data_IF_775099632269
#
_entry.id   IF_775099632269
#
_cell.length_a   1.000
_cell.length_b   1.000
_cell.length_c   1.000
_cell.angle_alpha   90.00
_cell.angle_beta   90.00
_cell.angle_gamma   90.00
#
_symmetry.space_group_name_H-M   'P 1'
#
loop_
_entity.id
_entity.type
_entity.pdbx_description
1 polymer ?
#
# COMPACT_ATOMS: atom_id res chain seq x y z
N UNK A 1 24.88 9.88 14.24
CA UNK A 1 24.30 9.79 12.70
C UNK A 1 23.85 8.33 12.62
N UNK A 2 22.71 8.32 11.63
CA UNK A 2 22.08 6.72 11.58
C UNK A 2 23.50 6.58 10.37
N UNK A 3 23.79 4.97 11.03
CA UNK A 3 24.84 3.67 10.19
C UNK A 3 23.72 2.98 9.46
N UNK A 4 24.84 2.71 8.51
CA UNK A 4 24.31 1.10 7.23
C UNK A 4 25.41 0.05 7.44
N UNK A 5 25.76 -0.50 8.25
CA UNK A 5 26.85 -1.09 8.56
C UNK A 5 26.53 -2.44 7.61
N UNK A 6 25.39 -3.21 8.68
CA UNK A 6 25.18 -4.13 7.71
C UNK A 6 25.09 -4.42 6.26
N UNK A 7 23.89 -3.29 5.82
CA UNK A 7 24.12 -3.19 4.02
C UNK A 7 25.32 -2.88 3.41
N UNK A 8 26.07 -2.17 3.68
CA UNK A 8 27.51 -1.84 3.32
C UNK A 8 28.67 -3.46 3.68
N UNK A 9 28.23 -4.35 3.94
CA UNK A 9 29.09 -5.58 4.17
C UNK A 9 29.07 -5.68 2.55
N UNK A 10 30.25 -6.67 2.46
CA UNK A 10 30.67 -7.13 0.90
C UNK A 10 29.31 -8.45 0.55
N UNK A 11 28.87 -8.99 1.69
CA UNK A 11 28.27 -10.28 1.50
C UNK A 11 26.90 -10.15 0.98
N UNK A 12 26.27 -8.45 1.57
CA UNK A 12 24.83 -8.15 1.58
C UNK A 12 24.89 -6.88 -0.04
N UNK A 13 26.05 -6.35 -0.58
CA UNK A 13 26.26 -5.19 -1.26
C UNK A 13 25.17 -5.86 -2.57
N UNK A 14 25.37 -7.42 -3.05
CA UNK A 14 24.54 -8.35 -4.13
C UNK A 14 22.84 -7.95 -3.82
N UNK A 15 22.81 -8.02 -2.58
CA UNK A 15 21.28 -7.83 -2.20
C UNK A 15 20.38 -6.14 -2.13
N UNK A 16 21.12 -5.63 -2.63
CA UNK A 16 20.73 -4.08 -2.45
C UNK A 16 20.81 -3.86 -3.72
N UNK A 17 19.75 -3.38 -4.50
CA UNK A 17 18.82 -3.05 -6.05
C UNK A 17 20.08 -1.38 -6.51
N UNK A 18 20.11 -0.91 -5.64
CA UNK A 18 20.75 0.88 -5.54
C UNK A 18 22.05 0.67 -4.76
N UNK A 19 22.71 1.34 -4.62
CA UNK A 19 23.84 1.02 -4.03
C UNK A 19 23.76 3.03 -3.04
N UNK A 20 22.96 3.42 -3.16
CA UNK A 20 22.89 4.85 -2.41
C UNK A 20 21.25 4.90 -1.81
N UNK A 21 20.65 3.71 -1.56
CA UNK A 21 19.38 3.59 -0.92
C UNK A 21 19.51 1.95 0.12
N UNK A 22 20.05 2.48 1.02
CA UNK A 22 20.24 1.37 1.88
C UNK A 22 20.11 1.77 3.45
N UNK A 23 19.17 0.38 4.11
CA UNK A 23 18.24 0.70 5.40
C UNK A 23 19.47 0.85 6.34
N UNK A 24 18.77 1.52 7.08
CA UNK A 24 19.70 2.19 8.65
C UNK A 24 19.32 0.89 9.69
N UNK A 25 20.77 0.50 10.23
CA UNK A 25 20.77 -0.29 11.44
C UNK A 25 19.62 -0.63 12.27
N UNK A 26 19.66 0.93 12.71
CA UNK A 26 18.40 0.69 13.62
C UNK A 26 17.25 0.62 13.51
N UNK A 27 16.37 0.73 12.06
CA UNK A 27 15.09 -0.07 11.85
C UNK A 27 15.02 -0.96 10.86
N UNK A 28 16.21 -1.48 10.27
CA UNK A 28 16.13 -2.47 9.19
C UNK A 28 15.51 -3.66 9.79
N UNK A 29 14.72 -4.31 9.09
CA UNK A 29 14.67 -5.76 9.46
C UNK A 29 15.56 -6.94 9.31
N UNK A 30 15.10 -7.46 10.54
CA UNK A 30 16.30 -8.80 10.72
C UNK A 30 15.55 -9.33 10.23
N UNK A 31 15.84 -10.58 9.33
CA UNK A 31 15.70 -12.39 8.96
C UNK A 31 15.97 -13.00 10.32
N UNK A 32 15.50 -14.02 10.57
CA UNK A 32 16.29 -15.32 11.44
C UNK A 32 17.10 -15.73 10.17
N UNK A 33 18.62 -15.89 10.79
CA UNK A 33 19.98 -16.36 10.10
C UNK A 33 19.60 -17.56 9.57
N UNK A 34 19.97 -18.13 8.52
CA UNK A 34 19.96 -19.43 8.00
C UNK A 34 21.21 -20.06 8.87
N UNK A 35 21.34 -21.20 9.30
CA UNK A 35 22.34 -21.98 9.81
C UNK A 35 23.69 -22.41 8.22
N UNK A 36 25.13 -21.79 8.17
CA UNK A 36 25.63 -21.99 7.48
C UNK A 36 25.67 -20.92 7.10
N UNK A 37 24.83 -20.19 6.82
CA UNK A 37 25.08 -19.16 5.36
C UNK A 37 24.83 -17.71 5.95
N UNK A 38 26.28 -16.85 6.07
CA UNK A 38 26.91 -15.88 6.68
C UNK A 38 26.06 -14.40 6.15
N UNK A 39 26.02 -13.71 7.03
CA UNK A 39 24.60 -12.27 6.49
C UNK A 39 23.33 -12.77 5.85
N UNK A 40 22.92 -13.73 6.22
CA UNK A 40 21.15 -14.10 6.11
C UNK A 40 20.68 -13.43 6.62
N UNK A 41 20.59 -12.97 7.36
CA UNK A 41 19.94 -12.02 8.75
C UNK A 41 19.19 -10.58 7.72
N UNK A 42 20.17 -10.41 6.75
CA UNK A 42 20.02 -9.56 5.70
C UNK A 42 18.80 -9.19 4.58
N UNK A 43 17.96 -8.12 4.77
CA UNK A 43 17.05 -7.72 3.59
C UNK A 43 17.16 -6.22 3.81
N UNK A 44 17.11 -5.27 2.09
CA UNK A 44 16.59 -4.31 2.21
C UNK A 44 15.39 -3.99 2.23
N UNK A 45 15.22 -3.36 3.42
CA UNK A 45 13.68 -2.93 4.09
C UNK A 45 13.81 -2.70 5.37
N UNK A 46 13.10 -1.58 5.74
CA UNK A 46 12.76 -0.64 7.20
C UNK A 46 11.59 -0.63 7.95
N UNK A 47 11.71 -0.91 8.95
CA UNK A 47 10.44 -0.34 9.21
C UNK A 47 9.83 0.89 9.43
N UNK A 48 9.06 1.02 9.32
CA UNK A 48 8.17 2.39 9.31
C UNK A 48 7.21 2.98 10.21
N UNK A 49 6.84 4.00 10.85
CA UNK A 49 6.12 4.24 11.69
C UNK A 49 4.55 4.34 11.14
N UNK A 50 3.46 4.45 11.20
CA UNK A 50 2.22 4.74 11.13
C UNK A 50 1.61 6.07 11.59
N UNK A 51 0.87 7.09 11.59
CA UNK A 51 0.12 7.65 12.38
C UNK A 51 -0.17 7.03 13.52
N UNK A 52 0.13 7.42 15.10
CA UNK A 52 0.28 6.93 16.16
C UNK A 52 0.28 5.43 16.42
N UNK A 53 0.86 4.84 15.36
CA UNK A 53 0.83 3.21 15.47
C UNK A 53 2.91 3.25 15.12
N UNK A 54 3.43 2.59 15.90
CA UNK A 54 4.75 2.30 15.67
C UNK A 54 4.81 0.88 15.07
N UNK A 55 5.73 1.19 13.70
CA UNK A 55 5.73 -0.34 12.80
C UNK A 55 4.88 -0.98 11.76
N UNK A 56 3.65 0.32 11.65
CA UNK A 56 2.76 -0.11 10.69
C UNK A 56 2.99 -0.79 9.46
N UNK A 57 4.14 -0.56 9.07
CA UNK A 57 4.99 -0.69 7.49
C UNK A 57 5.87 -1.29 7.74
N UNK A 58 6.19 -1.88 6.88
CA UNK A 58 7.66 -2.11 6.50
C UNK A 58 8.16 -1.81 4.80
N UNK A 59 8.75 -0.76 5.09
CA UNK A 59 9.09 0.10 3.28
C UNK A 59 10.11 -1.02 3.08
N UNK A 60 10.28 -1.30 1.68
CA UNK A 60 11.52 -2.51 1.45
C UNK A 60 11.48 -2.17 -0.17
N UNK A 61 12.54 -2.62 -0.83
CA UNK A 61 13.23 -2.32 -2.63
C UNK A 61 12.35 -3.48 -3.22
N UNK A 62 11.80 -3.21 -4.53
CA UNK A 62 11.39 -4.06 -5.11
C UNK A 62 12.77 -6.03 -5.03
N UNK A 63 11.69 -6.84 -4.94
CA UNK A 63 12.58 -7.92 -4.84
C UNK A 63 13.90 -7.85 -6.02
N UNK A 64 14.67 -8.28 -5.84
CA UNK A 64 15.63 -8.87 -7.25
C UNK A 64 16.24 -10.75 -7.13
N UNK A 65 15.74 -10.99 -8.25
CA UNK A 65 15.97 -12.43 -8.40
C UNK A 65 16.73 -12.75 -7.16
N UNK A 66 18.14 -12.54 -7.09
CA UNK A 66 18.87 -13.33 -5.63
C UNK A 66 18.33 -13.16 -4.24
N UNK A 67 17.01 -12.13 -4.09
CA UNK A 67 16.69 -11.66 -2.88
C UNK A 67 15.48 -12.18 -2.74
N UNK A 68 14.74 -13.05 -4.02
CA UNK A 68 12.76 -13.23 -3.95
C UNK A 68 12.67 -14.22 -2.92
N UNK A 69 13.70 -14.80 -2.54
CA UNK A 69 13.84 -15.68 -1.16
C UNK A 69 13.47 -15.24 -0.10
N UNK A 70 14.42 -14.17 0.21
CA UNK A 70 14.27 -13.44 1.20
C UNK A 70 13.22 -12.88 1.20
N UNK A 71 12.58 -12.38 0.95
CA UNK A 71 11.73 -11.38 0.93
C UNK A 71 10.40 -12.37 1.35
N UNK A 72 10.12 -13.61 0.62
CA UNK A 72 9.25 -14.26 1.29
C UNK A 72 9.28 -14.63 2.95
N UNK A 73 9.99 -15.01 3.15
CA UNK A 73 11.03 -15.09 4.19
C UNK A 73 10.34 -14.60 5.16
N UNK A 74 10.87 -12.74 4.83
CA UNK A 74 10.77 -11.75 5.57
C UNK A 74 8.90 -11.80 5.53
N UNK A 75 7.93 -11.84 4.77
CA UNK A 75 6.70 -11.72 4.89
C UNK A 75 6.01 -12.70 5.93
N UNK A 76 6.92 -14.10 5.89
CA UNK A 76 6.56 -14.92 6.63
C UNK A 76 6.61 -14.37 8.16
N UNK A 77 8.08 -14.09 8.76
CA UNK A 77 8.60 -14.14 9.83
C UNK A 77 7.77 -12.73 10.50
N UNK A 78 7.37 -11.99 9.48
CA UNK A 78 6.39 -10.56 10.24
C UNK A 78 5.00 -10.71 10.16
N UNK A 79 4.62 -12.29 10.33
CA UNK A 79 3.02 -11.89 9.86
C UNK A 79 3.23 -11.11 8.90
N UNK A 80 3.02 -10.80 7.98
CA UNK A 80 2.06 -9.93 7.26
C UNK A 80 1.28 -10.13 6.43
N UNK A 81 0.17 -9.78 6.37
CA UNK A 81 -1.44 -10.19 5.66
C UNK A 81 -1.27 -9.59 4.25
N UNK A 82 -0.92 -8.34 4.06
CA UNK A 82 -0.56 -7.40 3.07
C UNK A 82 0.52 -6.68 2.09
N UNK A 83 0.67 -6.88 1.24
CA UNK A 83 1.63 -6.60 0.36
C UNK A 83 1.16 -5.27 -0.88
N UNK A 84 1.87 -4.39 -0.41
CA UNK A 84 1.38 -3.49 -1.46
C UNK A 84 2.23 -2.64 -2.33
N UNK A 85 2.11 -2.99 -3.62
CA UNK A 85 3.75 -3.08 -4.91
C UNK A 85 2.74 -1.61 -5.53
N UNK A 86 4.03 -0.44 -6.00
CA UNK A 86 3.40 0.50 -6.55
C UNK A 86 4.50 0.70 -7.81
N UNK A 87 4.49 -0.50 -8.59
CA UNK A 87 5.70 -0.40 -9.36
C UNK A 87 4.94 -1.62 -10.46
N UNK A 88 5.56 -1.13 -11.65
CA UNK A 88 5.41 -2.46 -12.74
C UNK A 88 6.79 -3.48 -12.59
N UNK A 89 6.71 -4.88 -13.32
CA UNK A 89 7.76 -5.33 -13.36
C UNK A 89 8.74 -4.48 -13.94
N UNK A 90 8.63 -4.00 -15.08
CA UNK A 90 9.53 -3.12 -15.79
C UNK A 90 8.60 -2.09 -16.28
N UNK A 91 9.48 -0.84 -16.01
CA UNK A 91 9.65 0.43 -16.96
C UNK A 91 10.39 0.86 -17.72
N UNK A 92 9.88 1.57 -19.08
CA UNK A 92 10.73 2.26 -20.02
C UNK A 92 12.32 1.02 -20.59
N UNK A 93 11.41 -0.51 -20.65
CA UNK A 93 12.87 -1.62 -20.92
C UNK A 93 13.91 -1.76 -18.89
N UNK A 94 13.75 -0.74 -18.26
CA UNK A 94 14.31 -1.74 -17.09
C UNK A 94 13.36 -1.89 -16.35
N UNK A 95 14.35 -3.12 -15.79
CA UNK A 95 13.45 -4.01 -14.24
C UNK A 95 13.60 -3.16 -13.02
N UNK A 96 12.15 -3.20 -12.71
CA UNK A 96 11.79 -2.12 -11.38
C UNK A 96 11.82 -3.04 -9.95
N UNK A 97 11.57 -4.90 -10.78
CA UNK A 97 10.91 -5.68 -9.64
C UNK A 97 10.89 -6.79 -10.45
N UNK A 98 11.60 -7.83 -9.67
CA UNK A 98 11.28 -9.08 -9.98
C UNK A 98 10.55 -9.99 -10.07
N UNK A 99 9.81 -10.22 -10.59
CA UNK A 99 8.11 -11.25 -10.27
C UNK A 99 8.36 -12.20 -9.38
N UNK A 100 8.13 -11.99 -8.21
CA UNK A 100 8.06 -12.63 -6.86
C UNK A 100 6.62 -13.47 -6.43
N UNK A 101 5.81 -13.80 -7.19
CA UNK A 101 4.88 -14.48 -7.39
C UNK A 101 4.59 -15.17 -8.29
N UNK A 102 3.94 -16.21 -8.49
CA UNK A 102 3.69 -17.22 -9.47
C UNK A 102 2.54 -16.80 -10.74
N UNK A 103 2.55 -16.85 -11.88
CA UNK A 103 1.16 -16.52 -13.17
C UNK A 103 0.59 -17.56 -12.65
N UNK A 104 0.92 -18.73 -12.45
CA UNK A 104 -0.07 -20.01 -11.92
C UNK A 104 0.28 -21.06 -11.25
N UNK A 105 -0.66 -21.59 -10.52
CA UNK A 105 -0.03 -22.77 -9.67
C UNK A 105 0.96 -22.37 -8.57
N UNK A 106 1.90 -23.03 -8.67
CA UNK A 106 2.44 -23.12 -7.52
C UNK A 106 4.48 -22.46 -7.43
N UNK A 107 4.76 -22.21 -6.40
CA UNK A 107 6.45 -22.02 -6.51
C UNK A 107 6.72 -22.19 -5.26
N UNK A 108 8.05 -22.88 -5.09
CA UNK A 108 8.77 -22.81 -3.95
C UNK A 108 9.76 -21.79 -4.21
N UNK A 109 9.78 -21.06 -3.08
CA UNK A 109 11.18 -20.16 -2.43
C UNK A 109 11.78 -20.12 -1.43
N UNK A 110 12.98 -21.05 -1.38
CA UNK A 110 13.58 -21.70 -0.21
C UNK A 110 12.90 -22.78 0.24
N UNK A 111 12.31 -22.65 1.48
CA UNK A 111 11.48 -23.65 2.08
C UNK A 111 9.72 -23.19 2.30
N UNK A 112 9.35 -21.89 1.25
CA UNK A 112 8.46 -21.35 1.54
C UNK A 112 7.19 -21.63 0.05
N UNK A 113 6.14 -21.88 0.34
CA UNK A 113 5.67 -22.81 -1.02
C UNK A 113 4.55 -21.51 -1.21
N UNK A 114 4.34 -20.94 -2.60
CA UNK A 114 3.96 -20.14 -2.69
C UNK A 114 2.51 -20.25 -4.08
N UNK A 115 0.96 -19.94 -3.90
CA UNK A 115 0.18 -19.94 -4.67
C UNK A 115 -0.66 -19.38 -4.83
N UNK A 116 -1.21 -18.74 -6.10
CA UNK A 116 -1.85 -17.40 -6.20
C UNK A 116 -3.62 -18.29 -6.30
N UNK A 117 -4.09 -17.77 -5.85
CA UNK A 117 -6.12 -18.57 -5.44
C UNK A 117 -6.55 -17.33 -5.95
N UNK A 118 -6.30 -16.84 -6.24
CA UNK A 118 -7.64 -15.65 -7.10
C UNK A 118 -6.69 -14.44 -7.27
N UNK A 119 -6.88 -13.71 -8.48
CA UNK A 119 -6.93 -12.65 -9.03
C UNK A 119 -8.17 -11.80 -9.43
N UNK A 120 -8.30 -10.95 -8.89
CA UNK A 120 -9.20 -9.68 -10.08
C UNK A 120 -8.40 -8.47 -9.68
N UNK A 121 -8.56 -8.07 -11.56
CA UNK A 121 -8.52 -6.85 -12.04
C UNK A 121 -9.26 -5.83 -12.13
N UNK A 122 -8.71 -5.07 -11.72
CA UNK A 122 -9.46 -3.52 -11.32
C UNK A 122 -8.70 -2.15 -12.33
N UNK A 123 -9.29 -1.39 -12.38
CA UNK A 123 -8.46 -0.06 -13.95
C UNK A 123 -7.44 0.33 -13.66
N UNK A 124 -6.96 0.56 -12.07
CA UNK A 124 -6.06 1.31 -11.63
C UNK A 124 -5.28 0.10 -10.57
N UNK A 125 -5.26 -1.26 -10.15
CA UNK A 125 -4.90 -2.08 -9.52
C UNK A 125 -5.58 -3.35 -10.03
N UNK A 126 -4.51 -4.37 -9.34
CA UNK A 126 -4.62 -5.70 -9.22
C UNK A 126 -4.89 -6.67 -8.00
N UNK A 127 -5.68 -7.30 -7.58
CA UNK A 127 -5.32 -7.53 -6.39
C UNK A 127 -5.54 -9.09 -6.36
N UNK A 128 -4.45 -9.90 -5.83
CA UNK A 128 -3.60 -10.89 -5.63
C UNK A 128 -4.46 -11.62 -4.37
N UNK A 129 -5.27 -13.05 -4.46
CA UNK A 129 -5.19 -13.83 -3.46
C UNK A 129 -3.89 -14.75 -3.36
N UNK A 130 -2.89 -14.75 -2.32
CA UNK A 130 -2.10 -15.63 -2.26
C UNK A 130 -1.92 -16.74 -1.46
N UNK A 131 -1.75 -17.72 -1.41
CA UNK A 131 -1.95 -18.83 -0.33
C UNK A 131 -0.01 -18.89 0.25
N UNK A 132 0.51 -19.01 1.28
CA UNK A 132 1.58 -19.27 2.07
C UNK A 132 1.89 -20.64 2.53
N UNK A 133 2.39 -20.97 2.54
CA UNK A 133 2.89 -22.59 3.04
C UNK A 133 4.64 -22.10 3.53
N UNK A 134 4.22 -22.47 4.87
CA UNK A 134 5.91 -22.46 5.57
C UNK A 134 6.33 -24.00 5.00
N UNK A 135 7.35 -24.24 5.85
CA UNK A 135 8.21 -25.66 6.10
C UNK A 135 7.41 -26.81 5.63
N UNK A 136 7.29 -27.37 4.96
CA UNK A 136 6.54 -28.85 4.81
C UNK A 136 6.72 -30.02 5.04
N UNK A 137 7.55 -30.04 6.32
CA UNK A 137 7.93 -31.03 7.39
C UNK A 137 7.11 -30.85 8.61
N UNK A 138 6.45 -30.11 8.90
CA UNK A 138 5.64 -30.46 10.21
C UNK A 138 4.46 -29.39 9.68
N UNK A 139 3.66 -30.05 9.50
CA UNK A 139 1.84 -29.43 9.56
C UNK A 139 1.81 -27.31 9.65
N UNK A 140 2.57 -26.91 9.50
CA UNK A 140 2.16 -25.55 9.70
C UNK A 140 1.35 -25.30 8.64
N UNK A 141 0.54 -23.84 10.01
CA UNK A 141 -0.09 -23.30 9.12
C UNK A 141 -0.60 -22.27 8.00
N UNK A 142 -1.41 -22.87 7.19
CA UNK A 142 -1.46 -21.60 5.97
C UNK A 142 -1.54 -20.35 5.95
N UNK A 143 -1.18 -19.27 5.42
CA UNK A 143 -1.32 -18.25 5.71
C UNK A 143 -1.86 -17.25 3.99
N UNK A 144 -3.04 -16.86 4.40
CA UNK A 144 -3.73 -16.00 3.30
C UNK A 144 -2.68 -14.50 3.18
N UNK A 145 -2.22 -14.39 2.21
CA UNK A 145 -1.90 -12.62 2.13
C UNK A 145 -2.31 -12.25 0.82
N UNK A 146 -2.66 -11.19 0.79
CA UNK A 146 -3.68 -10.18 -0.19
C UNK A 146 -2.22 -9.39 -0.61
N UNK A 147 -2.09 -9.27 -2.36
CA UNK A 147 -1.35 -8.47 -3.02
C UNK A 147 -2.65 -7.49 -3.73
N UNK A 148 -1.52 -5.97 -3.01
CA UNK A 148 -2.55 -4.77 -4.06
C UNK A 148 -1.26 -4.37 -4.93
N UNK A 149 -1.25 -4.59 -6.02
CA UNK A 149 -0.48 -4.19 -7.36
C UNK A 149 -1.02 -2.91 -8.19
N UNK A 150 -0.58 -1.40 -7.91
CA UNK A 150 -0.87 -0.20 -8.39
C UNK A 150 -0.37 -0.54 -9.66
N UNK A 151 -1.33 -0.29 -11.08
CA UNK A 151 -0.43 -0.82 -11.93
C UNK A 151 -0.54 0.68 -12.85
N UNK A 152 -1.20 1.68 -12.40
CA UNK A 152 -1.81 2.92 -12.75
C UNK A 152 -0.90 3.86 -12.24
N UNK A 153 0.77 4.15 -11.85
CA UNK A 153 1.72 4.84 -11.38
C UNK A 153 2.29 5.13 -12.73
N UNK A 154 2.38 6.42 -13.34
CA UNK A 154 3.10 6.75 -14.96
C UNK A 154 4.36 6.31 -14.46
N UNK A 155 5.50 5.94 -15.85
CA UNK A 155 6.97 5.69 -15.86
C UNK A 155 7.39 7.22 -15.18
N UNK A 156 6.98 8.50 -15.27
CA UNK A 156 7.49 9.81 -14.91
C UNK A 156 6.57 9.95 -13.89
N UNK A 157 7.11 10.64 -13.06
CA UNK A 157 6.20 11.66 -12.30
C UNK A 157 4.98 11.12 -11.56
N UNK A 158 4.16 11.83 -11.30
CA UNK A 158 2.88 11.05 -10.67
C UNK A 158 1.89 10.86 -11.27
N UNK A 159 0.40 10.03 -10.66
CA UNK A 159 -1.05 10.04 -11.52
C UNK A 159 -1.29 11.53 -11.82
N UNK A 160 -2.14 11.55 -12.59
CA UNK A 160 -2.71 13.16 -13.24
C UNK A 160 -3.21 13.12 -12.39
N UNK A 161 -4.56 12.76 -11.63
CA UNK A 161 -5.33 12.22 -10.42
C UNK A 161 -4.72 11.65 -9.64
N UNK A 162 -5.34 11.96 -7.93
CA UNK A 162 -5.14 11.42 -6.61
C UNK A 162 -6.07 10.14 -6.42
N UNK A 163 -7.21 10.27 -7.08
CA UNK A 163 -8.88 9.43 -7.46
C UNK A 163 -8.12 8.17 -6.99
N UNK A 164 -7.15 7.50 -8.13
CA UNK A 164 -7.06 6.35 -8.14
C UNK A 164 -6.36 5.79 -6.95
N UNK A 165 -5.45 6.40 -6.30
CA UNK A 165 -4.69 6.13 -5.25
C UNK A 165 -5.75 5.91 -4.09
N UNK A 166 -6.44 7.14 -3.82
CA UNK A 166 -7.16 7.00 -2.77
C UNK A 166 -8.20 5.62 -2.64
N UNK A 167 -9.03 5.30 -3.75
CA UNK A 167 -9.78 4.26 -3.82
C UNK A 167 -8.65 2.83 -3.21
N UNK A 168 -7.17 2.79 -4.12
CA UNK A 168 -6.06 1.95 -4.05
C UNK A 168 -6.28 1.91 -2.12
N UNK A 169 -5.72 2.87 -1.19
CA UNK A 169 -5.80 2.58 -0.07
C UNK A 169 -6.93 2.67 0.98
N UNK A 170 -7.67 2.90 0.27
CA UNK A 170 -8.99 2.74 1.10
C UNK A 170 -9.64 0.91 1.43
N UNK A 171 -9.13 0.45 -0.39
CA UNK A 171 -9.16 -1.05 -0.38
C UNK A 171 -8.35 -1.37 0.71
N UNK A 172 -6.76 -1.06 0.21
CA UNK A 172 -5.87 -1.87 1.30
C UNK A 172 -6.50 -1.59 2.90
N UNK A 173 -6.73 -0.96 3.33
CA UNK A 173 -6.80 -0.67 4.77
C UNK A 173 -8.41 -1.56 5.33
N UNK A 174 -9.27 -1.45 4.50
CA UNK A 174 -9.86 -2.65 4.63
C UNK A 174 -10.27 -3.83 4.67
N UNK A 175 -8.79 -4.24 3.93
CA UNK A 175 -8.49 -5.51 3.50
C UNK A 175 -7.88 -6.16 4.92
N UNK A 176 -6.66 -5.44 5.48
CA UNK A 176 -6.42 -5.72 6.39
C UNK A 176 -6.49 -6.17 7.64
N UNK A 177 -5.91 -7.68 7.86
CA UNK A 177 -6.33 -7.90 9.49
C UNK A 177 -6.30 -7.51 10.91
N UNK A 178 -6.42 -7.37 11.40
CA UNK A 178 -6.27 -6.52 12.50
C UNK A 178 -4.78 -6.78 13.61
N UNK A 179 -5.04 -8.66 13.17
CA UNK A 179 -4.23 -9.24 13.96
C UNK A 179 -2.67 -9.40 13.12
N UNK A 180 -2.63 -9.31 12.00
CA UNK A 180 -1.93 -8.95 11.11
C UNK A 180 -0.41 -8.06 11.69
N UNK A 181 0.67 -8.10 11.11
CA UNK A 181 1.77 -7.68 11.37
C UNK A 181 1.91 -6.35 10.53
N UNK A 182 3.30 -6.02 10.14
CA UNK A 182 3.28 -4.79 9.34
C UNK A 182 2.97 -5.03 8.06
N UNK A 183 2.32 -4.06 7.44
CA UNK A 183 2.32 -3.66 5.98
C UNK A 183 2.84 -3.69 5.38
N UNK A 184 3.84 -4.68 4.54
CA UNK A 184 4.79 -4.36 3.46
C UNK A 184 4.23 -3.15 1.94
N UNK A 185 5.21 -2.45 2.13
CA UNK A 185 4.85 -1.77 0.67
C UNK A 185 6.48 -1.26 0.24
N UNK A 186 6.19 -1.82 -0.87
CA UNK A 186 7.41 -1.58 -1.70
C UNK A 186 7.11 -0.78 -3.22
N UNK A 187 8.19 0.02 -3.61
CA UNK A 187 8.56 0.32 -5.40
C UNK A 187 9.43 -0.20 -5.96
N UNK A 188 10.43 0.35 -6.40
CA UNK A 188 11.55 -0.32 -7.25
C UNK A 188 12.85 -0.03 -5.81
N UNK A 189 12.91 1.44 -5.60
CA UNK A 189 13.74 1.51 -4.64
C UNK A 189 13.01 1.54 -2.92
N UNK A 190 12.03 0.90 -2.82
CA UNK A 190 11.06 1.85 -1.58
C UNK A 190 11.27 2.69 -1.18
N UNK A 191 10.79 4.06 -1.49
CA UNK A 191 11.41 5.13 -0.98
C UNK A 191 10.30 6.25 -1.70
N UNK A 192 10.75 6.56 -3.21
CA UNK A 192 9.84 7.65 -3.34
C UNK A 192 8.25 7.20 -3.31
N UNK A 193 7.98 6.27 -4.36
CA UNK A 193 6.60 5.59 -4.41
C UNK A 193 5.88 5.54 -3.30
N UNK A 194 6.69 3.95 -2.38
CA UNK A 194 6.39 4.10 -1.15
C UNK A 194 6.36 4.67 -0.53
N UNK A 195 7.42 5.92 0.35
CA UNK A 195 6.84 6.99 0.66
C UNK A 195 5.44 7.83 0.66
N UNK A 196 5.23 8.29 -0.63
CA UNK A 196 3.92 8.48 -0.89
C UNK A 196 2.63 7.95 -0.36
N UNK A 197 2.68 6.75 -0.67
CA UNK A 197 1.71 5.83 -0.06
C UNK A 197 1.67 5.99 1.55
N UNK A 198 2.47 5.74 2.12
CA UNK A 198 2.79 5.92 3.07
C UNK A 198 2.41 7.09 4.30
N UNK A 199 2.87 8.10 3.66
CA UNK A 199 2.35 9.80 3.88
C UNK A 199 0.80 9.64 4.33
N UNK A 200 0.30 9.47 2.28
CA UNK A 200 -1.04 9.53 2.21
C UNK A 200 -1.84 8.97 3.46
N UNK A 201 -1.89 7.71 3.75
CA UNK A 201 -2.37 6.86 4.59
C UNK A 201 -2.64 7.63 5.94
N UNK A 202 -0.83 8.03 6.76
CA UNK A 202 -0.56 8.31 7.67
C UNK A 202 -1.76 9.65 7.81
N UNK A 203 -1.48 10.67 6.91
CA UNK A 203 -1.72 12.14 6.81
C UNK A 203 -3.59 11.70 6.81
N UNK A 204 -4.08 11.46 6.21
CA UNK A 204 -5.53 10.55 6.16
C UNK A 204 -5.80 10.57 7.39
N UNK A 205 -5.06 9.51 8.57
CA UNK A 205 -5.26 9.30 9.89
C UNK A 205 -5.49 10.53 10.68
N UNK A 206 -4.40 10.99 10.19
CA UNK A 206 -4.16 12.43 11.49
C UNK A 206 -5.31 13.16 10.91
N UNK A 207 -5.65 13.76 10.10
CA UNK A 207 -6.80 14.57 9.59
C UNK A 207 -8.27 14.14 10.11
N UNK A 208 -8.48 12.67 10.12
CA UNK A 208 -9.64 11.87 10.35
C UNK A 208 -9.56 12.65 12.35
N UNK A 209 -8.26 12.22 12.83
CA UNK A 209 -8.52 12.22 14.38
C UNK A 209 -8.28 13.47 14.73
N UNK A 210 -7.20 14.56 14.28
CA UNK A 210 -6.80 15.81 14.85
C UNK A 210 -7.31 17.06 13.66
N UNK A 211 -8.27 16.62 13.02
CA UNK A 211 -8.44 17.88 11.69
C UNK A 211 -7.35 18.81 11.61
N UNK A 212 -6.27 18.15 11.08
CA UNK A 212 -5.32 18.68 10.93
C UNK A 212 -3.79 17.51 9.90
N UNK A 213 -3.48 18.14 9.29
CA UNK A 213 -2.09 17.19 8.59
C UNK A 213 -0.84 17.87 8.95
N UNK A 214 0.25 17.76 9.09
CA UNK A 214 1.65 17.67 9.45
C UNK A 214 2.58 16.72 8.21
N UNK A 215 2.29 17.35 6.95
CA UNK A 215 3.13 16.27 6.15
C UNK A 215 4.80 16.45 6.37
N UNK A 216 5.35 17.65 6.19
CA UNK A 216 6.72 17.99 6.77
C UNK A 216 7.03 17.13 8.10
N UNK A 217 6.25 17.52 9.06
CA UNK A 217 7.11 16.91 10.46
C UNK A 217 6.75 15.24 9.99
N UNK A 218 6.19 14.71 9.53
CA UNK A 218 5.90 13.09 9.39
C UNK A 218 7.02 12.61 8.47
N UNK A 219 6.97 13.46 7.01
CA UNK A 219 8.06 13.02 5.95
C UNK A 219 9.33 13.02 6.92
N UNK A 220 9.87 14.29 7.86
CA UNK A 220 11.09 14.25 8.52
C UNK A 220 11.24 12.79 9.55
N UNK A 221 10.17 12.45 10.25
CA UNK A 221 10.45 11.78 10.71
C UNK A 221 10.41 10.10 10.23
N UNK A 222 9.87 10.18 9.03
CA UNK A 222 10.26 8.64 7.84
C UNK A 222 11.37 9.12 7.74
N UNK A 223 11.61 9.94 7.30
CA UNK A 223 12.98 10.01 6.73
C UNK A 223 14.34 9.43 7.82
N UNK A 224 14.10 9.31 8.89
CA UNK A 224 15.21 9.28 10.02
C UNK A 224 14.80 7.69 10.00
N UNK A 225 13.92 6.90 9.96
CA UNK A 225 13.80 5.40 9.50
C UNK A 225 14.40 5.01 8.23
N UNK A 226 14.10 5.38 7.08
CA UNK A 226 14.53 5.29 5.97
C UNK A 226 14.88 6.18 5.33
N UNK A 227 16.16 6.28 4.54
CA UNK A 227 16.78 7.02 3.91
C UNK A 227 15.74 7.83 2.69
N UNK A 228 15.50 9.16 1.96
CA UNK A 228 14.56 9.60 0.85
C UNK A 228 13.70 9.35 0.94
N UNK A 229 13.08 9.34 1.77
CA UNK A 229 11.55 8.42 1.66
C UNK A 229 10.39 9.85 1.40
N UNK A 230 9.36 9.72 0.60
CA UNK A 230 8.92 11.05 -0.79
C UNK A 230 10.21 11.56 -1.32
N UNK A 231 10.62 11.21 -2.14
CA UNK A 231 11.98 10.94 -3.02
C UNK A 231 11.66 12.58 -4.02
N UNK A 232 10.61 13.15 -4.28
CA UNK A 232 10.56 14.40 -5.41
C UNK A 232 9.49 15.08 -4.86
N UNK A 233 9.50 16.59 -5.90
CA UNK A 233 8.73 17.47 -5.53
C UNK A 233 7.60 16.88 -5.79
N UNK A 234 7.43 16.23 -6.87
CA UNK A 234 5.89 16.00 -7.59
C UNK A 234 5.21 14.66 -6.69
N UNK A 235 5.88 14.09 -5.92
CA UNK A 235 5.35 13.39 -5.22
C UNK A 235 4.84 13.90 -4.10
N UNK A 236 6.02 15.04 -3.42
CA UNK A 236 5.27 15.60 -2.53
C UNK A 236 4.45 16.53 -2.68
N UNK A 237 4.05 17.43 -3.85
CA UNK A 237 2.91 17.70 -3.77
C UNK A 237 1.49 17.15 -4.29
N UNK A 238 1.96 15.49 -4.55
CA UNK A 238 1.04 14.73 -4.82
C UNK A 238 -0.01 14.17 -3.59
N UNK A 239 1.02 14.42 -2.49
CA UNK A 239 0.38 14.06 -1.08
C UNK A 239 -0.66 14.80 -0.64
N UNK A 240 -0.16 16.51 -0.74
CA UNK A 240 -1.88 17.22 -0.83
C UNK A 240 -2.57 17.48 -1.48
N UNK A 241 -2.34 16.82 -2.91
CA UNK A 241 -3.71 17.17 -3.62
C UNK A 241 -4.40 15.70 -3.59
N UNK A 242 -3.44 14.54 -2.97
CA UNK A 242 -4.38 13.93 -2.09
C UNK A 242 -5.71 13.95 -0.97
N UNK A 243 -4.85 14.48 0.03
CA UNK A 243 -5.03 15.06 1.27
C UNK A 243 -6.41 16.36 0.90
N UNK A 244 -6.19 17.12 -0.16
CA UNK A 244 -7.41 17.97 -0.78
C UNK A 244 -8.45 17.47 -1.60
N UNK A 245 -8.44 16.45 -2.17
CA UNK A 245 -9.15 15.58 -3.20
C UNK A 245 -10.24 15.27 -1.91
N UNK A 246 -9.03 13.97 -1.24
CA UNK A 246 -9.84 13.80 0.00
C UNK A 246 -10.80 14.03 1.09
N UNK A 247 -10.41 15.69 1.72
CA UNK A 247 -11.22 16.55 2.20
C UNK A 247 -12.20 17.53 1.35
N UNK A 248 -12.37 17.43 -0.11
CA UNK A 248 -12.83 18.27 -0.85
C UNK A 248 -14.32 17.17 -1.17
N UNK A 249 -14.18 16.12 -1.31
CA UNK A 249 -14.86 14.82 -1.75
C UNK A 249 -14.98 13.64 -1.04
N UNK A 250 -14.81 13.41 -0.39
CA UNK A 250 -14.63 12.02 0.44
C UNK A 250 -15.85 11.36 1.19
N UNK A 251 -16.74 12.97 1.79
CA UNK A 251 -17.99 12.82 2.07
C UNK A 251 -18.78 12.34 1.24
N UNK A 252 -19.00 12.95 0.25
CA UNK A 252 -19.10 12.78 -1.03
C UNK A 252 -19.52 11.28 -1.65
N UNK A 253 -18.04 10.55 -2.16
CA UNK A 253 -17.80 9.10 -2.11
C UNK A 253 -18.98 8.41 -1.20
N UNK A 254 -18.63 8.92 0.28
CA UNK A 254 -19.66 8.09 1.61
C UNK A 254 -20.68 7.70 1.07
N UNK A 255 -21.21 9.05 0.37
CA UNK A 255 -22.58 9.08 -0.07
C UNK A 255 -23.27 8.11 -0.92
N UNK A 256 -22.30 8.02 -2.28
CA UNK A 256 -22.81 7.34 -3.19
C UNK A 256 -22.45 5.79 -3.01
N UNK A 257 -21.68 5.48 -2.29
CA UNK A 257 -21.29 4.23 -1.67
C UNK A 257 -22.61 3.91 -1.28
N UNK A 258 -22.91 4.18 -0.25
CA UNK A 258 -24.31 4.08 -0.07
C UNK A 258 -25.30 3.87 -0.16
N UNK A 259 -25.57 4.98 -0.96
CA UNK A 259 -26.82 4.91 -2.20
C UNK A 259 -26.73 3.91 -3.34
N UNK A 260 -25.54 3.46 -3.42
CA UNK A 260 -25.38 2.41 -4.82
C UNK A 260 -26.12 1.33 -4.03
N UNK A 261 -25.31 0.74 -2.83
CA UNK A 261 -26.18 0.10 -1.73
C UNK A 261 -27.52 -0.46 -2.19
N UNK A 262 -28.10 0.54 -1.39
CA UNK A 262 -29.78 1.25 -1.29
C UNK A 262 -29.91 0.65 -2.72
N UNK A 263 -29.46 1.11 -4.10
CA UNK A 263 -30.31 0.98 -4.78
C UNK A 263 -30.18 -0.11 -5.60
N UNK A 264 -29.04 -1.06 -5.16
CA UNK A 264 -28.83 -2.21 -5.22
C UNK A 264 -30.05 -3.47 -4.56
N UNK A 265 -30.23 -3.16 -3.24
CA UNK A 265 -30.51 -4.16 -2.13
C UNK A 265 -32.11 -3.65 -2.30
N UNK A 266 -32.94 -2.24 -1.99
CA UNK A 266 -34.18 -1.98 -1.91
C UNK A 266 -34.74 -1.59 -3.58
N UNK A 267 -34.15 -1.11 -4.51
CA UNK A 267 -34.40 -0.66 -6.03
C UNK A 267 -34.91 0.74 -5.72
N UNK A 268 -34.52 1.44 -4.88
CA UNK A 268 -34.78 2.79 -4.09
C UNK A 268 -33.20 3.65 -3.64
N UNK A 269 -33.63 5.14 -3.68
CA UNK A 269 -32.38 5.56 -3.45
C UNK A 269 -33.12 7.04 -2.39
N UNK A 270 -32.51 7.42 -1.47
CA UNK A 270 -33.37 8.50 -0.82
C UNK A 270 -32.18 9.40 -0.07
N UNK A 271 -31.00 10.12 -1.05
CA UNK A 271 -29.98 10.79 -0.43
C UNK A 271 -29.83 12.27 0.95
N UNK A 272 -31.34 12.46 0.18
CA UNK A 272 -31.58 13.87 1.22
C UNK A 272 -31.74 13.17 2.58
N UNK A 273 -32.67 12.03 2.73
CA UNK A 273 -32.64 11.22 4.20
C UNK A 273 -31.47 10.92 4.50
N UNK A 274 -30.47 9.95 3.65
CA UNK A 274 -29.60 10.09 4.39
C UNK A 274 -28.27 10.49 4.79
N UNK A 275 -28.29 11.73 3.69
CA UNK A 275 -27.41 13.38 4.23
C UNK A 275 -27.68 13.48 5.30
N UNK A 276 -29.13 14.09 5.17
CA UNK A 276 -29.46 14.69 6.50
C UNK A 276 -29.28 13.86 8.09
N UNK A 277 -29.17 12.08 7.99
CA UNK A 277 -28.76 11.52 8.74
C UNK A 277 -27.77 11.51 9.22
N UNK A 278 -26.94 11.12 8.17
CA UNK A 278 -25.08 11.55 8.07
C UNK A 278 -24.72 13.00 8.89
N UNK A 279 -25.20 14.09 8.68
CA UNK A 279 -25.36 15.42 9.34
C UNK A 279 -25.43 15.10 10.56
N UNK A 280 -26.49 14.79 11.37
CA UNK A 280 -26.70 14.67 12.82
C UNK A 280 -25.68 13.88 13.46
N UNK A 281 -24.72 13.04 12.58
CA UNK A 281 -23.53 12.11 13.43
C UNK A 281 -21.83 13.29 12.89
N UNK A 282 -22.24 13.99 12.19
CA UNK A 282 -20.99 15.02 11.67
C UNK A 282 -21.63 16.04 10.99
N UNK A 283 -21.54 16.86 11.22
CA UNK A 283 -22.15 18.33 10.90
C UNK A 283 -21.37 18.51 9.47
N UNK A 284 -21.93 19.16 8.72
CA UNK A 284 -21.23 19.91 7.28
C UNK A 284 -21.15 18.74 6.25
N UNK A 285 -21.63 17.69 6.72
CA UNK A 285 -21.56 16.38 5.41
C UNK A 285 -22.33 16.79 3.92
N UNK A 286 -21.62 16.72 2.89
CA UNK A 286 -21.86 16.97 1.24
C UNK A 286 -21.90 18.73 1.67
N UNK A 287 -20.84 19.84 1.92
CA UNK A 287 -20.92 20.83 1.87
C UNK A 287 -21.75 21.89 0.75
N UNK A 288 -21.32 21.37 -0.11
CA UNK A 288 -22.07 22.35 -1.44
C UNK A 288 -23.14 21.94 -2.43
N UNK A 289 -24.22 22.65 -3.19
CA UNK A 289 -24.73 21.91 -4.19
C UNK A 289 -24.21 21.40 -5.30
N UNK A 290 -22.33 21.85 -5.42
CA UNK A 290 -22.20 20.38 -6.39
C UNK A 290 -21.68 19.63 -6.18
N UNK A 291 -21.17 19.34 -4.63
CA UNK A 291 -21.26 17.99 -4.35
C UNK A 291 -22.93 17.18 -4.23
N UNK A 292 -23.55 18.13 -3.90
CA UNK A 292 -25.26 17.21 -4.06
C UNK A 292 -25.31 17.03 -5.20
N UNK A 293 -25.48 17.70 -5.98
CA UNK A 293 -25.66 17.26 -7.87
C UNK A 293 -24.46 16.62 -8.19
N UNK A 294 -23.43 16.49 -7.96
CA UNK A 294 -22.48 15.40 -8.40
C UNK A 294 -22.88 13.81 -7.64
N UNK A 295 -23.71 14.02 -6.64
CA UNK A 295 -24.29 12.70 -6.05
C UNK A 295 -25.51 12.02 -6.73
N UNK A 296 -26.20 13.03 -7.06
CA UNK A 296 -27.25 12.73 -8.62
C UNK A 296 -27.01 12.02 -9.17
N UNK A 297 -25.38 13.16 -10.10
CA UNK A 297 -25.27 12.28 -11.42
C UNK A 297 -24.23 11.22 -11.21
N UNK A 298 -23.68 10.71 -10.84
CA UNK A 298 -22.79 9.26 -10.57
C UNK A 298 -23.98 8.13 -10.26
N UNK A 299 -25.19 8.59 -9.30
CA UNK A 299 -26.21 7.24 -9.31
C UNK A 299 -27.12 7.33 -10.63
N UNK A 300 -27.16 8.42 -11.20
CA UNK A 300 -27.76 8.14 -13.13
C UNK A 300 -27.13 7.63 -13.70
N UNK A 301 -25.39 7.53 -14.06
CA UNK A 301 -24.85 7.23 -14.70
C UNK A 301 -24.66 5.73 -14.06
N UNK A 302 -24.53 4.98 -13.25
CA UNK A 302 -24.72 3.96 -12.71
C UNK A 302 -26.08 3.33 -13.50
N UNK A 303 -26.55 4.04 -12.88
CA UNK A 303 -28.44 3.35 -13.48
C UNK A 303 -29.00 3.18 -15.06
N UNK A 304 -27.67 3.91 -15.98
CA UNK A 304 -28.16 4.17 -17.26
C UNK A 304 -26.85 3.15 -17.71
N UNK A 305 -25.87 3.34 -17.66
CA UNK A 305 -25.00 2.49 -17.67
C UNK A 305 -24.41 1.18 -17.47
N UNK A 306 -24.67 0.40 -16.10
CA UNK A 306 -24.53 -0.15 -15.12
C UNK A 306 -22.33 0.10 -14.42
N UNK A 307 -22.07 -1.08 -13.93
CA UNK A 307 -20.90 -0.72 -13.06
C UNK A 307 -19.99 0.02 -13.85
N UNK A 308 -20.07 1.05 -14.04
CA UNK A 308 -18.90 2.29 -14.50
C UNK A 308 -18.44 2.44 -13.03
N UNK A 309 -17.12 1.81 -12.92
CA UNK A 309 -15.96 2.16 -11.69
C UNK A 309 -15.65 3.60 -11.59
N UNK A 310 -16.67 3.80 -10.69
CA UNK A 310 -16.20 5.59 -10.06
C UNK A 310 -14.86 5.47 -9.33
#
# INVERSE_FOLDING_TARGET
QATCEAASKEENKEKNRYVNILPYDHSRVHLTPVEGVPDSDYINASFINGYQEKNKFIAAQGPKEETVNDFWRMIWEQNTATIVMVTNLKERKECKCAQYWPDQGCWTYGNIRVSVEDVTVLVDYTVFCIQQVGDMTNRKPQRLITQFHFTSWPDFGVPFTPIGMLKFLKKVKACNPQYAGAIVVHCSAGVGRTGTFVVIDAMLDMMHTERKVDVYGFVSRIRAQRCQMVQTDMQYVFIYQALLEHYLYGDTELVIDAMLDMMHTERKVDVYGFVSRIRAQRCQMVQTDMQYVFIYQALLEHYLYGDTEL
#
